data_IF_039774601324
#
_entry.id   IF_039774601324
#
_cell.length_a   1.000
_cell.length_b   1.000
_cell.length_c   1.000
_cell.angle_alpha   90.00
_cell.angle_beta   90.00
_cell.angle_gamma   90.00
#
_symmetry.space_group_name_H-M   'P 1'
#
loop_
_entity.id
_entity.type
_entity.pdbx_description
1 polymer ?
#
# COMPACT_ATOMS: atom_id res chain seq x y z
N UNK A 1 -37.20 5.45 21.40
CA UNK A 1 -35.87 4.76 21.67
C UNK A 1 -35.19 3.88 20.76
N UNK A 2 -36.35 3.20 19.68
CA UNK A 2 -35.49 1.72 18.95
C UNK A 2 -35.00 2.69 17.85
N UNK A 3 -35.18 4.02 17.34
CA UNK A 3 -35.07 4.84 16.18
C UNK A 3 -33.24 4.98 16.92
N UNK A 4 -32.96 5.53 17.43
CA UNK A 4 -31.85 5.75 17.69
C UNK A 4 -30.64 5.02 17.46
N UNK A 5 -31.08 3.54 18.30
CA UNK A 5 -30.30 2.36 18.32
C UNK A 5 -29.94 1.97 16.71
N UNK A 6 -30.63 1.78 15.66
CA UNK A 6 -30.83 1.59 14.51
C UNK A 6 -30.26 2.66 13.80
N UNK A 7 -30.07 3.99 13.77
CA UNK A 7 -29.40 5.33 12.99
C UNK A 7 -27.75 5.15 13.63
N UNK A 8 -27.35 4.47 15.11
CA UNK A 8 -26.16 4.54 14.89
C UNK A 8 -25.67 2.95 14.44
N UNK A 9 -26.62 1.99 14.21
CA UNK A 9 -25.74 1.03 13.99
C UNK A 9 -25.89 1.24 12.28
N UNK A 10 -26.84 2.15 11.63
CA UNK A 10 -26.27 2.72 10.50
C UNK A 10 -24.85 2.98 9.99
N UNK A 11 -24.45 4.31 10.83
CA UNK A 11 -23.71 4.98 10.55
C UNK A 11 -22.42 3.97 11.15
N UNK A 12 -22.36 3.21 11.63
CA UNK A 12 -21.28 2.17 12.08
C UNK A 12 -20.77 1.37 11.08
N UNK A 13 -21.96 1.05 10.26
CA UNK A 13 -21.38 -0.26 8.93
C UNK A 13 -20.83 1.37 7.81
N UNK A 14 -21.53 2.25 7.57
CA UNK A 14 -21.15 3.49 6.63
C UNK A 14 -19.46 3.51 6.92
N UNK A 15 -19.57 3.58 8.32
CA UNK A 15 -18.00 3.59 8.44
C UNK A 15 -17.16 3.06 8.06
N UNK A 16 -16.86 1.60 8.52
CA UNK A 16 -16.60 0.58 7.92
C UNK A 16 -16.28 0.22 6.62
N UNK A 17 -17.49 0.55 5.67
CA UNK A 17 -17.36 0.24 4.57
C UNK A 17 -16.69 1.36 3.74
N UNK A 18 -16.94 2.43 4.38
CA UNK A 18 -15.70 3.77 4.04
C UNK A 18 -14.19 3.46 3.85
N UNK A 19 -13.72 3.11 4.90
CA UNK A 19 -12.55 2.36 5.81
C UNK A 19 -12.00 1.37 4.38
N UNK A 20 -12.85 0.68 4.29
CA UNK A 20 -12.83 -0.84 3.41
C UNK A 20 -13.02 0.08 1.80
N UNK A 21 -13.46 0.66 1.75
CA UNK A 21 -13.35 1.45 -0.10
C UNK A 21 -11.93 2.13 -0.30
N UNK A 22 -11.70 2.57 1.01
CA UNK A 22 -10.43 3.47 0.57
C UNK A 22 -9.40 2.58 0.57
N UNK A 23 -9.40 1.48 1.84
CA UNK A 23 -8.14 0.26 1.43
C UNK A 23 -7.94 -0.07 0.02
N UNK A 24 -9.49 -0.90 -0.39
CA UNK A 24 -9.48 -0.98 -1.79
C UNK A 24 -9.10 -0.42 -2.84
N UNK A 25 -8.99 0.71 -2.67
CA UNK A 25 -8.32 2.26 -3.35
C UNK A 25 -7.11 2.00 -3.48
N UNK A 26 -6.50 2.14 -2.71
CA UNK A 26 -4.81 2.13 -2.24
C UNK A 26 -4.09 0.80 -2.84
N UNK A 27 -5.16 -0.16 -2.93
CA UNK A 27 -4.72 -1.76 -3.28
C UNK A 27 -4.80 -1.14 -5.04
N UNK A 28 -6.04 -0.85 -5.38
CA UNK A 28 -5.85 -0.72 -6.87
C UNK A 28 -4.65 0.56 -7.73
N UNK A 29 -4.68 1.19 -6.77
CA UNK A 29 -3.31 2.20 -7.33
C UNK A 29 -1.98 1.44 -7.49
N UNK A 30 -1.91 1.12 -5.94
CA UNK A 30 -0.35 -0.26 -6.36
C UNK A 30 -0.17 -1.00 -7.17
N UNK A 31 -1.68 -1.82 -7.80
CA UNK A 31 -1.84 -2.78 -8.78
C UNK A 31 -1.19 -1.81 -10.12
N UNK A 32 -1.69 -0.79 -10.36
CA UNK A 32 -1.11 -0.33 -11.65
C UNK A 32 0.19 0.16 -11.73
N UNK A 33 0.39 0.78 -10.39
CA UNK A 33 2.13 1.16 -10.02
C UNK A 33 2.47 -0.14 -10.57
N UNK A 34 2.62 -1.39 -9.86
CA UNK A 34 3.19 -2.80 -10.07
C UNK A 34 3.19 -3.17 -11.76
N UNK A 35 2.04 -2.58 -12.23
CA UNK A 35 1.96 -3.44 -13.77
C UNK A 35 3.08 -2.51 -14.77
N UNK A 36 3.27 -1.27 -14.27
CA UNK A 36 3.32 -0.48 -15.05
C UNK A 36 5.38 -0.30 -15.00
N UNK A 37 5.88 -0.18 -13.94
CA UNK A 37 6.94 -1.04 -12.95
C UNK A 37 7.26 -2.29 -14.19
N UNK A 38 6.30 -3.26 -14.01
CA UNK A 38 6.51 -4.40 -15.03
C UNK A 38 6.91 -4.47 -16.18
N UNK A 39 6.01 -3.46 -16.97
CA UNK A 39 6.19 -3.51 -18.23
C UNK A 39 7.33 -2.55 -18.93
N UNK A 40 7.59 -1.99 -17.71
CA UNK A 40 8.87 -1.31 -18.21
C UNK A 40 9.96 -1.57 -17.94
N UNK A 41 10.14 -2.90 -16.99
CA UNK A 41 11.35 -3.16 -16.92
C UNK A 41 11.45 -4.49 -17.46
N UNK A 42 10.20 -4.91 -18.40
CA UNK A 42 10.27 -5.78 -19.41
C UNK A 42 10.88 -5.08 -20.47
N UNK A 43 10.91 -3.80 -20.62
CA UNK A 43 11.32 -2.79 -21.92
C UNK A 43 12.90 -3.01 -21.56
N UNK A 44 12.93 -2.76 -20.16
CA UNK A 44 14.70 -2.41 -19.72
C UNK A 44 15.01 -3.71 -20.17
N UNK A 45 14.51 -4.98 -19.74
CA UNK A 45 15.44 -6.35 -19.71
C UNK A 45 15.59 -6.68 -21.58
N UNK A 46 15.00 -5.93 -22.30
CA UNK A 46 15.69 -6.61 -23.81
C UNK A 46 16.43 -5.48 -24.31
N UNK A 47 17.00 -4.37 -23.73
CA UNK A 47 17.86 -3.81 -23.89
C UNK A 47 19.18 -3.87 -23.15
N UNK A 48 19.01 -4.43 -21.95
CA UNK A 48 20.13 -4.63 -21.12
C UNK A 48 20.54 -6.32 -21.46
N UNK A 49 19.69 -7.30 -22.22
CA UNK A 49 20.27 -8.57 -23.14
C UNK A 49 21.39 -8.00 -23.91
N UNK A 50 21.42 -6.82 -24.85
CA UNK A 50 22.33 -6.86 -25.78
C UNK A 50 23.66 -6.73 -24.77
N UNK A 51 24.38 -6.61 -26.12
CA UNK A 51 26.00 -6.87 -25.11
C UNK A 51 26.61 -5.00 -25.06
N UNK A 52 27.23 -4.64 -24.44
CA UNK A 52 27.51 -3.02 -24.25
C UNK A 52 28.36 -2.88 -25.85
N UNK A 53 29.06 -3.52 -25.92
CA UNK A 53 29.69 -3.15 -27.45
C UNK A 53 28.95 -2.99 -28.67
N UNK A 54 27.68 -3.76 -28.80
CA UNK A 54 26.83 -3.84 -29.59
C UNK A 54 25.18 -2.73 -29.28
N UNK A 55 25.59 -2.42 -27.98
CA UNK A 55 24.45 -1.09 -27.86
C UNK A 55 24.87 0.26 -28.75
N UNK A 56 23.54 0.59 -29.45
CA UNK A 56 24.25 2.11 -30.02
C UNK A 56 24.05 3.33 -28.95
N UNK A 57 24.06 4.55 -29.13
CA UNK A 57 23.71 5.32 -28.22
C UNK A 57 22.33 5.97 -27.98
N UNK A 58 21.28 5.23 -28.88
CA UNK A 58 20.19 5.61 -28.81
C UNK A 58 19.81 4.83 -27.51
N UNK A 59 20.25 3.43 -27.79
CA UNK A 59 19.60 2.13 -27.00
C UNK A 59 20.32 2.82 -25.14
N UNK A 60 21.33 3.23 -25.30
CA UNK A 60 21.68 3.71 -23.69
C UNK A 60 21.02 4.42 -23.25
N UNK A 61 20.68 5.42 -24.07
CA UNK A 61 20.02 6.62 -23.68
C UNK A 61 18.16 6.16 -23.16
N UNK A 62 17.80 5.27 -23.99
CA UNK A 62 16.70 4.72 -23.64
C UNK A 62 16.77 3.84 -22.54
N UNK A 63 17.74 3.01 -21.78
CA UNK A 63 17.73 2.20 -21.15
C UNK A 63 18.26 3.54 -19.66
N UNK A 64 18.71 4.37 -19.90
CA UNK A 64 18.68 5.73 -18.87
C UNK A 64 17.24 6.63 -18.41
N UNK A 65 16.48 6.42 -19.87
CA UNK A 65 15.06 6.98 -19.42
C UNK A 65 14.10 6.00 -19.25
N UNK A 66 14.36 5.07 -19.17
CA UNK A 66 13.20 3.71 -19.07
C UNK A 66 13.81 3.74 -17.28
N UNK A 67 15.02 3.31 -16.85
CA UNK A 67 15.04 3.76 -15.62
C UNK A 67 14.93 5.03 -14.79
N UNK A 68 15.10 5.87 -15.17
CA UNK A 68 14.59 7.13 -14.89
C UNK A 68 13.10 7.12 -14.34
N UNK A 69 12.16 6.53 -15.47
CA UNK A 69 10.50 6.06 -15.09
C UNK A 69 10.54 5.39 -14.18
N UNK A 70 10.98 4.04 -14.38
CA UNK A 70 10.84 3.19 -13.25
C UNK A 70 11.36 3.39 -11.41
N UNK A 71 12.17 4.31 -11.68
CA UNK A 71 12.74 5.02 -10.63
C UNK A 71 11.69 5.82 -9.35
N UNK A 72 10.83 7.07 -10.65
CA UNK A 72 9.42 7.53 -10.63
C UNK A 72 8.58 6.87 -10.10
N UNK A 73 8.05 5.83 -10.77
CA UNK A 73 6.67 5.05 -10.31
C UNK A 73 7.35 4.32 -8.76
N UNK A 74 8.51 4.25 -8.81
CA UNK A 74 9.21 3.28 -7.19
C UNK A 74 8.95 4.65 -6.26
N UNK A 75 9.29 5.63 -6.25
CA UNK A 75 9.00 6.61 -5.45
C UNK A 75 7.37 7.00 -4.80
N UNK A 76 6.75 6.70 -5.86
CA UNK A 76 5.34 6.93 -5.79
C UNK A 76 4.72 6.07 -5.19
N UNK A 77 5.47 4.50 -5.34
CA UNK A 77 4.53 4.00 -4.30
C UNK A 77 5.26 3.86 -3.12
N UNK A 78 6.30 4.08 -3.00
CA UNK A 78 6.93 4.48 -1.29
C UNK A 78 5.79 5.85 -0.43
N UNK A 79 5.51 6.75 -1.23
CA UNK A 79 4.51 7.41 -0.59
C UNK A 79 3.26 6.95 -0.69
N UNK A 80 2.78 6.18 -1.67
CA UNK A 80 1.46 5.90 -1.29
C UNK A 80 1.62 4.13 0.09
N UNK A 81 2.72 3.78 0.55
CA UNK A 81 3.42 2.77 1.78
C UNK A 81 2.89 4.35 2.75
N UNK A 82 3.48 5.10 2.73
CA UNK A 82 3.37 6.01 3.93
C UNK A 82 2.17 6.43 4.20
N UNK A 83 1.35 7.19 3.05
CA UNK A 83 0.00 7.20 3.15
C UNK A 83 -0.68 6.42 3.57
N UNK A 84 -0.50 5.25 3.26
CA UNK A 84 -1.40 3.74 4.31
C UNK A 84 -1.33 4.06 5.48
N UNK A 85 0.08 4.22 5.87
CA UNK A 85 0.56 4.10 7.38
C UNK A 85 0.16 4.91 7.86
N UNK A 86 -0.03 6.23 7.14
CA UNK A 86 -0.52 7.42 8.53
C UNK A 86 -2.18 7.22 9.06
N UNK A 87 -2.82 6.80 7.42
CA UNK A 87 -4.01 6.59 7.39
C UNK A 87 -4.41 5.76 8.72
N UNK A 88 -3.77 4.94 8.89
CA UNK A 88 -4.10 3.60 10.17
C UNK A 88 -3.75 3.81 11.33
N UNK A 89 -2.68 5.02 11.74
CA UNK A 89 -2.14 5.34 12.79
C UNK A 89 -3.57 6.78 12.93
N UNK A 90 -4.09 7.20 12.27
CA UNK A 90 -5.00 8.54 12.07
C UNK A 90 -6.55 7.22 12.59
N UNK A 91 -7.15 6.21 12.21
CA UNK A 91 -8.11 5.43 12.42
C UNK A 91 -7.81 4.70 13.63
N UNK A 92 -6.93 4.48 14.36
CA UNK A 92 -6.68 3.74 15.66
C UNK A 92 -6.36 4.58 16.98
N UNK A 93 -6.18 6.19 16.44
CA UNK A 93 -6.55 7.28 17.40
C UNK A 93 -7.95 7.74 17.43
N UNK A 94 -9.11 7.35 16.45
CA UNK A 94 -10.26 8.07 16.71
C UNK A 94 -11.26 6.96 17.00
N UNK A 95 -10.75 5.70 16.87
CA UNK A 95 -11.40 4.33 17.51
C UNK A 95 -10.60 4.80 19.11
N UNK A 96 -9.67 5.05 19.77
CA UNK A 96 -9.25 4.83 20.85
C UNK A 96 -9.92 6.34 21.44
N UNK A 97 -10.06 7.13 21.08
CA UNK A 97 -10.51 8.50 21.42
C UNK A 97 -12.42 8.46 21.77
N UNK A 98 -13.03 7.24 21.02
CA UNK A 98 -14.71 6.83 20.76
C UNK A 98 -14.40 6.24 22.06
N UNK A 99 -13.55 5.33 22.00
CA UNK A 99 -13.34 4.28 23.23
C UNK A 99 -13.46 4.76 24.72
N UNK A 100 -12.54 5.90 24.86
CA UNK A 100 -12.51 6.18 25.96
C UNK A 100 -13.47 7.30 26.13
N UNK A 101 -14.23 8.46 25.32
CA UNK A 101 -15.45 8.58 25.46
C UNK A 101 -16.98 8.02 25.57
N UNK A 102 -17.25 6.19 25.48
CA UNK A 102 -17.43 5.65 26.07
C UNK A 102 -17.81 5.12 27.31
N UNK A 103 -16.31 5.01 27.55
CA UNK A 103 -16.08 4.58 29.06
C UNK A 103 -16.09 5.45 29.89
N UNK A 104 -15.91 6.73 29.78
CA UNK A 104 -15.94 8.06 30.67
C UNK A 104 -17.76 8.23 30.80
N UNK A 105 -18.21 8.08 30.07
CA UNK A 105 -20.05 8.68 30.01
C UNK A 105 -20.98 7.13 30.00
N UNK A 106 -20.25 5.66 30.30
CA UNK A 106 -21.22 4.34 30.38
C UNK A 106 -20.16 3.99 31.44
N UNK A 107 -19.64 3.81 32.42
CA UNK A 107 -18.61 2.78 33.49
C UNK A 107 -19.15 2.22 33.78
N UNK A 108 -20.49 1.30 33.61
CA UNK A 108 -21.41 0.30 34.50
C UNK A 108 -22.04 -1.13 33.70
N UNK A 109 -21.78 -0.88 32.44
CA UNK A 109 -22.60 -1.56 31.15
C UNK A 109 -21.49 -2.26 30.64
N UNK A 110 -20.22 -2.34 30.74
CA UNK A 110 -19.25 -2.87 29.42
C UNK A 110 -18.64 -4.83 30.06
N UNK A 111 -19.45 -5.19 30.46
CA UNK A 111 -19.02 -7.01 30.69
C UNK A 111 -18.77 -7.82 29.15
N UNK A 112 -18.00 -7.39 28.61
CA UNK A 112 -17.33 -8.15 27.24
C UNK A 112 -18.10 -8.64 26.21
N UNK A 113 -18.33 -7.95 25.50
CA UNK A 113 -19.12 -8.45 24.22
C UNK A 113 -18.56 -7.56 23.30
N UNK A 114 -17.34 -8.41 22.40
CA UNK A 114 -16.88 -7.96 21.06
C UNK A 114 -16.08 -6.69 20.85
N UNK A 115 -14.59 -6.67 21.25
CA UNK A 115 -13.92 -6.00 20.89
C UNK A 115 -13.81 -5.96 19.36
N UNK A 116 -14.47 -4.81 18.82
CA UNK A 116 -14.37 -4.37 17.58
C UNK A 116 -13.58 -5.12 16.64
N UNK A 117 -12.78 -6.31 16.01
CA UNK A 117 -11.75 -6.52 15.35
C UNK A 117 -11.77 -5.60 14.33
N UNK A 118 -11.67 -4.37 14.42
CA UNK A 118 -10.82 -3.50 13.23
C UNK A 118 -10.22 -4.36 12.62
N UNK A 119 -10.06 -4.85 11.72
CA UNK A 119 -10.00 -6.51 11.04
C UNK A 119 -7.77 -6.44 11.10
N UNK A 120 -7.17 -7.02 11.97
CA UNK A 120 -6.11 -6.83 11.63
C UNK A 120 -5.99 -7.56 10.63
N UNK A 121 -6.28 -6.62 9.30
CA UNK A 121 -4.91 -6.81 7.81
C UNK A 121 -3.58 -6.67 8.24
N UNK A 122 -2.96 -7.96 8.79
CA UNK A 122 -1.81 -7.87 8.91
C UNK A 122 -1.49 -8.37 7.18
N UNK A 123 -1.66 -7.35 6.54
CA UNK A 123 -0.88 -7.04 5.21
C UNK A 123 0.58 -6.95 5.70
N UNK A 124 1.15 -7.74 6.25
CA UNK A 124 2.76 -8.10 6.96
C UNK A 124 3.13 -9.13 7.18
N UNK A 125 2.30 -10.01 6.88
CA UNK A 125 3.18 -11.40 6.69
C UNK A 125 3.23 -12.01 5.25
N UNK A 126 4.77 -11.63 4.41
CA UNK A 126 5.16 -11.66 3.52
C UNK A 126 5.33 -10.49 2.63
N UNK A 127 5.73 -9.57 3.41
CA UNK A 127 6.10 -7.96 2.50
C UNK A 127 7.59 -8.25 3.00
N UNK A 128 8.48 -9.64 2.34
CA UNK A 128 10.20 -9.97 2.56
C UNK A 128 10.20 -8.12 2.04
N UNK A 129 10.75 -7.62 2.53
CA UNK A 129 11.94 -6.16 2.73
C UNK A 129 11.59 -5.56 1.26
N UNK A 130 10.52 -5.04 1.21
CA UNK A 130 10.14 -4.14 0.23
C UNK A 130 11.00 -2.87 -0.27
N UNK A 131 11.88 -2.54 0.92
CA UNK A 131 12.69 -1.28 0.63
C UNK A 131 13.78 -2.27 0.15
N UNK A 132 14.18 -2.39 -0.97
CA UNK A 132 15.01 -2.86 -1.58
C UNK A 132 15.64 -1.64 -2.34
N UNK A 133 16.55 -0.64 -1.81
CA UNK A 133 17.44 -0.03 -2.57
C UNK A 133 17.53 -0.15 -4.38
N UNK A 134 17.19 0.88 -5.21
CA UNK A 134 17.17 0.99 -6.39
C UNK A 134 18.41 0.04 -7.43
N UNK A 135 19.39 -0.20 -6.51
CA UNK A 135 20.71 -0.38 -7.01
C UNK A 135 20.14 -1.94 -6.86
N UNK A 136 19.98 -2.33 -5.61
CA UNK A 136 20.08 -3.81 -5.30
C UNK A 136 18.66 -4.52 -6.36
N UNK A 137 17.91 -3.36 -6.55
CA UNK A 137 16.27 -4.08 -7.59
C UNK A 137 17.64 -4.24 -8.99
N UNK A 138 18.48 -3.14 -9.76
CA UNK A 138 18.72 -3.20 -10.45
C UNK A 138 19.60 -4.65 -10.50
N UNK A 139 20.30 -5.15 -9.53
CA UNK A 139 21.49 -5.78 -9.03
C UNK A 139 20.70 -7.45 -9.76
N UNK A 140 19.23 -7.68 -9.01
CA UNK A 140 18.90 -8.70 -8.76
C UNK A 140 18.12 -9.13 -10.05
N UNK A 141 17.65 -8.07 -10.79
CA UNK A 141 17.05 -8.02 -12.41
C UNK A 141 18.14 -8.81 -13.27
N UNK A 142 19.74 -7.97 -13.42
CA UNK A 142 20.37 -9.19 -13.70
C UNK A 142 21.05 -9.92 -13.88
N UNK A 143 20.32 -10.60 -12.41
CA UNK A 143 21.21 -11.96 -11.90
C UNK A 143 20.12 -12.68 -11.93
N UNK A 144 19.06 -12.97 -12.29
CA UNK A 144 18.57 -14.03 -13.17
C UNK A 144 18.83 -14.65 -13.93
N UNK A 145 19.08 -16.32 -13.49
CA UNK A 145 19.68 -16.78 -14.79
C UNK A 145 18.26 -17.18 -15.69
N UNK A 146 18.93 -17.36 -17.21
CA UNK A 146 17.81 -17.61 -18.45
C UNK A 146 17.14 -18.64 -17.91
#
# INVERSE_FOLDING_TARGET
>A
MPKKIKLFRIERIRDVLVRRESELRYMMDDIQLCKEITRLKKELQKLVSVSDTDKSNEDRQREEELLQQIHKLVETRDFLVDDVEFERLREREEDKEMADLLQSKFPKTLKKKGMCKCVTIVLCSQGSNMKIPFVQLVQDTLNEPS
#
